data_IF_250419225837
#
_entry.id   IF_250419225837
#
_cell.length_a   1.000
_cell.length_b   1.000
_cell.length_c   1.000
_cell.angle_alpha   90.00
_cell.angle_beta   90.00
_cell.angle_gamma   90.00
#
_symmetry.space_group_name_H-M   'P 1'
#
loop_
_entity.id
_entity.type
_entity.pdbx_description
1 polymer ?
#
# COMPACT_ATOMS: atom_id res chain seq x y z
N UNK A 1 6.85 -3.85 13.11
CA UNK A 1 5.88 -4.70 13.06
C UNK A 1 6.70 -5.82 11.77
N UNK A 2 5.99 -6.64 11.79
CA UNK A 2 6.70 -8.32 10.79
C UNK A 2 5.66 -7.97 10.12
N UNK A 3 5.79 -7.84 8.92
CA UNK A 3 4.93 -8.34 7.39
C UNK A 3 4.79 -9.75 7.59
N UNK A 4 3.02 -9.82 7.90
CA UNK A 4 2.27 -10.54 7.48
C UNK A 4 2.35 -11.45 6.06
N UNK A 5 3.43 -12.48 5.46
CA UNK A 5 3.18 -12.71 4.16
C UNK A 5 2.01 -13.40 3.89
N UNK A 6 2.01 -13.49 3.21
CA UNK A 6 0.67 -14.52 2.35
C UNK A 6 0.26 -15.68 3.91
N UNK A 7 -0.89 -16.35 3.39
CA UNK A 7 -1.47 -17.40 4.54
C UNK A 7 -0.46 -18.74 3.67
N UNK A 8 -0.51 -19.90 4.05
CA UNK A 8 0.20 -21.14 3.73
C UNK A 8 -0.90 -21.60 2.36
N UNK A 9 -2.08 -21.55 3.03
CA UNK A 9 -3.40 -21.19 2.76
C UNK A 9 -3.75 -21.27 0.91
N UNK A 10 -2.83 -19.81 0.67
CA UNK A 10 -3.10 -19.27 -0.76
C UNK A 10 -2.06 -19.67 -1.22
N UNK A 11 -1.16 -20.80 -0.93
CA UNK A 11 0.25 -20.80 -1.61
C UNK A 11 -0.48 -22.46 -2.13
N UNK A 12 -0.99 -23.06 -0.98
CA UNK A 12 -1.24 -24.66 -1.65
C UNK A 12 -2.77 -24.31 -2.18
N UNK A 13 -3.33 -23.23 -2.27
CA UNK A 13 -4.61 -22.75 -3.22
C UNK A 13 -3.93 -22.67 -4.46
N UNK A 14 -3.20 -22.14 -4.53
CA UNK A 14 -2.12 -21.58 -6.04
C UNK A 14 -2.16 -23.23 -6.94
N UNK A 15 -1.25 -23.68 -5.92
CA UNK A 15 -0.89 -25.33 -6.77
C UNK A 15 -2.11 -25.97 -6.88
N UNK A 16 -3.03 -26.22 -6.20
CA UNK A 16 -4.30 -26.88 -6.58
C UNK A 16 -5.07 -26.52 -7.55
N UNK A 17 -5.35 -25.21 -7.66
CA UNK A 17 -6.07 -24.81 -8.87
C UNK A 17 -5.03 -24.40 -10.10
N UNK A 18 -4.15 -24.83 -10.06
CA UNK A 18 -3.08 -25.13 -11.01
C UNK A 18 -2.59 -23.36 -12.02
N UNK A 19 -2.66 -22.44 -10.60
CA UNK A 19 -2.45 -21.27 -10.73
C UNK A 19 -1.43 -20.87 -10.30
N UNK A 20 -0.47 -21.63 -9.52
CA UNK A 20 1.18 -21.14 -8.90
C UNK A 20 2.26 -20.30 -10.50
N UNK A 21 2.92 -19.64 -9.63
CA UNK A 21 3.73 -18.62 -10.52
C UNK A 21 4.48 -19.67 -12.01
N UNK A 22 4.70 -19.08 -12.89
CA UNK A 22 5.13 -19.32 -13.84
C UNK A 22 6.62 -20.00 -13.54
N UNK A 23 7.18 -20.93 -13.68
CA UNK A 23 8.78 -21.37 -13.72
C UNK A 23 9.20 -20.82 -14.56
N UNK A 24 10.43 -19.87 -14.36
CA UNK A 24 11.36 -19.44 -15.57
C UNK A 24 10.48 -18.40 -16.38
N UNK A 25 9.24 -17.94 -16.29
CA UNK A 25 8.50 -17.09 -17.52
C UNK A 25 8.15 -15.75 -16.19
N UNK A 26 9.07 -14.92 -16.57
CA UNK A 26 8.46 -13.54 -15.84
C UNK A 26 7.26 -13.40 -16.53
N UNK A 27 7.13 -12.91 -18.05
CA UNK A 27 5.98 -12.45 -18.62
C UNK A 27 4.77 -13.45 -18.16
N UNK A 28 4.89 -14.57 -18.31
CA UNK A 28 3.52 -15.20 -17.71
C UNK A 28 3.09 -15.51 -16.15
N UNK A 29 4.35 -14.77 -15.44
CA UNK A 29 4.23 -14.80 -13.95
C UNK A 29 3.39 -13.07 -14.19
N UNK A 30 3.86 -12.24 -14.62
CA UNK A 30 3.38 -10.78 -15.08
C UNK A 30 1.35 -11.24 -15.37
N UNK A 31 1.28 -11.97 -16.59
CA UNK A 31 0.24 -11.73 -16.62
C UNK A 31 -0.56 -12.53 -15.77
N UNK A 32 -0.81 -13.20 -14.94
CA UNK A 32 -1.03 -13.79 -13.92
C UNK A 32 -1.50 -12.60 -12.76
N UNK A 33 -0.25 -12.19 -12.33
CA UNK A 33 -0.59 -10.32 -12.17
C UNK A 33 -1.78 -9.60 -12.57
N UNK A 34 -1.48 -9.30 -13.70
CA UNK A 34 -2.44 -8.35 -14.26
C UNK A 34 -4.18 -9.44 -14.18
N UNK A 35 -4.21 -10.45 -14.31
CA UNK A 35 -5.29 -11.16 -14.04
C UNK A 35 -6.02 -11.01 -12.64
N UNK A 36 -5.18 -10.99 -11.89
CA UNK A 36 -5.25 -11.16 -10.48
C UNK A 36 -5.74 -9.49 -9.90
N UNK A 37 -5.10 -8.74 -10.75
CA UNK A 37 -5.59 -7.39 -10.19
C UNK A 37 -7.01 -6.80 -10.57
N UNK A 38 -7.91 -7.44 -11.40
CA UNK A 38 -8.94 -7.59 -12.08
C UNK A 38 -10.06 -8.27 -10.63
N UNK A 39 -9.67 -8.93 -10.07
CA UNK A 39 -10.48 -9.37 -9.22
C UNK A 39 -10.27 -8.49 -7.67
N UNK A 40 -9.02 -8.09 -7.67
CA UNK A 40 -9.10 -7.19 -6.42
C UNK A 40 -9.90 -6.19 -6.49
N UNK A 41 -9.96 -5.53 -7.40
CA UNK A 41 -11.20 -4.60 -7.75
C UNK A 41 -12.47 -4.98 -8.01
N UNK A 42 -12.76 -5.81 -7.94
CA UNK A 42 -13.93 -6.53 -8.26
C UNK A 42 -14.79 -6.66 -6.35
N UNK A 43 -13.24 -7.62 -5.86
CA UNK A 43 -13.53 -7.63 -4.42
C UNK A 43 -13.94 -5.91 -3.71
N UNK A 44 -12.74 -5.50 -3.82
CA UNK A 44 -13.02 -3.93 -3.06
C UNK A 44 -14.51 -3.16 -3.65
N UNK A 45 -15.10 -3.57 -4.88
CA UNK A 45 -16.38 -3.09 -4.94
C UNK A 45 -17.33 -3.77 -4.04
N UNK A 46 -17.01 -4.94 -3.86
CA UNK A 46 -18.20 -5.35 -2.53
C UNK A 46 -18.54 -4.66 -1.53
N UNK A 47 -16.98 -4.42 -1.07
CA UNK A 47 -17.05 -4.18 0.21
C UNK A 47 -17.58 -2.47 -0.22
N UNK A 48 -17.51 -1.89 -1.03
CA UNK A 48 -18.15 -0.27 -1.19
C UNK A 48 -19.50 -0.85 -1.05
N UNK A 49 -20.39 -1.47 -2.22
CA UNK A 49 -21.91 -1.62 -2.14
C UNK A 49 -22.21 -2.66 -0.52
N UNK A 50 -21.66 -3.07 -0.15
CA UNK A 50 -22.03 -3.73 1.23
C UNK A 50 -21.99 -1.99 2.54
N UNK A 51 -20.76 -1.31 2.24
CA UNK A 51 -20.94 0.02 3.32
C UNK A 51 -22.37 0.76 2.66
N UNK A 52 -22.61 0.92 1.69
CA UNK A 52 -23.67 2.07 0.94
C UNK A 52 -24.86 1.26 1.00
N UNK A 53 -24.96 -0.26 1.47
CA UNK A 53 -26.20 -0.97 1.99
C UNK A 53 -26.17 -1.14 3.49
N UNK A 54 -25.19 -0.59 3.94
CA UNK A 54 -25.09 -1.00 5.50
C UNK A 54 -25.28 -2.62 5.90
N UNK A 55 -24.42 -3.09 5.06
CA UNK A 55 -24.49 -4.49 5.12
C UNK A 55 -23.15 -5.08 5.38
N UNK A 56 -23.06 -5.56 6.89
CA UNK A 56 -22.25 -5.98 7.38
C UNK A 56 -21.31 -7.34 6.74
N UNK A 57 -22.25 -8.21 6.67
CA UNK A 57 -21.50 -9.66 6.08
C UNK A 57 -21.19 -8.97 4.97
N UNK A 58 -21.51 -8.41 3.90
CA UNK A 58 -21.04 -8.25 2.73
C UNK A 58 -19.56 -7.56 2.68
N UNK A 59 -19.60 -6.30 3.44
CA UNK A 59 -18.50 -5.68 3.78
C UNK A 59 -17.15 -6.50 4.26
N UNK A 60 -17.73 -7.83 5.29
CA UNK A 60 -16.63 -8.39 5.55
C UNK A 60 -16.38 -9.48 4.58
N UNK A 61 -16.88 -10.40 3.76
CA UNK A 61 -16.83 -10.74 2.45
C UNK A 61 -15.62 -10.24 1.52
N UNK A 62 -16.09 -9.69 1.31
CA UNK A 62 -15.41 -8.42 0.15
C UNK A 62 -13.81 -8.16 0.72
N UNK A 63 -14.06 -7.91 2.05
CA UNK A 63 -12.51 -7.83 2.53
C UNK A 63 -11.50 -8.85 2.78
N UNK A 64 -11.98 -9.78 2.95
CA UNK A 64 -11.83 -11.10 3.39
C UNK A 64 -11.36 -11.59 2.17
N UNK A 65 -12.01 -11.94 0.77
CA UNK A 65 -11.51 -12.38 -0.34
C UNK A 65 -10.85 -11.17 -1.01
N UNK A 66 -10.95 -9.77 -0.67
CA UNK A 66 -9.47 -8.77 -1.16
C UNK A 66 -8.46 -9.14 -0.92
N UNK A 67 -8.28 -9.87 0.26
CA UNK A 67 -6.83 -9.80 0.89
C UNK A 67 -6.52 -11.27 0.68
N UNK A 68 -7.34 -12.37 0.45
CA UNK A 68 -7.26 -13.32 -0.57
C UNK A 68 -6.61 -13.25 -1.34
N UNK A 69 -7.53 -12.50 -2.83
CA UNK A 69 -6.43 -12.37 -4.25
C UNK A 69 -5.83 -10.87 -3.83
N UNK A 70 -5.34 -10.48 -3.22
CA UNK A 70 -3.56 -9.53 -3.11
C UNK A 70 -2.88 -10.51 -2.56
N UNK A 71 -2.85 -11.57 -1.65
CA UNK A 71 -2.22 -12.59 -1.52
C UNK A 71 -1.12 -13.38 -2.42
N UNK A 72 -2.37 -13.29 -3.43
CA UNK A 72 -2.13 -14.35 -4.06
C UNK A 72 -1.27 -13.47 -5.40
N UNK A 73 -0.86 -12.19 -5.15
CA UNK A 73 -0.19 -11.45 -6.26
C UNK A 73 1.47 -11.20 -5.60
N UNK A 74 1.05 -11.21 -4.30
CA UNK A 74 1.92 -11.26 -3.30
C UNK A 74 2.78 -12.36 -3.41
N UNK A 75 2.35 -13.84 -3.81
CA UNK A 75 2.94 -14.99 -4.06
C UNK A 75 3.69 -14.87 -5.26
N UNK A 76 3.19 -14.38 -6.67
CA UNK A 76 3.67 -14.16 -7.60
C UNK A 76 5.36 -12.89 -7.96
N UNK A 77 4.32 -12.35 -6.65
CA UNK A 77 5.89 -10.97 -6.94
C UNK A 77 6.95 -11.38 -6.22
N UNK A 78 6.83 -12.46 -5.14
CA UNK A 78 7.73 -13.12 -4.43
C UNK A 78 8.64 -14.11 -5.53
N UNK A 79 8.34 -14.81 -6.68
CA UNK A 79 8.25 -15.57 -7.50
C UNK A 79 9.07 -15.06 -8.70
N UNK A 80 9.15 -13.73 -8.51
CA UNK A 80 9.79 -12.95 -9.72
C UNK A 80 11.01 -12.18 -8.44
N UNK A 81 11.37 -12.51 -7.45
CA UNK A 81 12.73 -12.15 -6.46
C UNK A 81 12.39 -11.07 -5.73
N UNK A 82 11.46 -10.27 -5.66
CA UNK A 82 10.85 -9.60 -5.03
C UNK A 82 10.94 -10.05 -3.80
N UNK A 83 11.69 -9.24 -2.42
CA UNK A 83 11.54 -9.34 -1.33
C UNK A 83 10.81 -8.41 -0.93
N UNK A 84 9.12 -9.26 -0.75
CA UNK A 84 8.51 -8.33 -0.11
C UNK A 84 8.23 -7.59 1.14
N UNK A 85 9.10 -8.74 2.07
CA UNK A 85 9.11 -7.99 3.61
C UNK A 85 9.71 -6.69 3.84
N UNK A 86 10.86 -6.86 3.18
CA UNK A 86 11.58 -5.31 3.23
C UNK A 86 11.04 -4.34 2.15
N UNK A 87 10.23 -4.55 1.09
CA UNK A 87 9.25 -3.60 0.42
C UNK A 87 8.54 -2.96 1.52
N UNK A 88 7.90 -4.34 2.14
CA UNK A 88 6.83 -3.51 3.19
C UNK A 88 7.34 -2.73 4.14
N UNK A 89 8.54 -2.69 4.54
CA UNK A 89 9.47 -1.80 5.88
C UNK A 89 10.02 -0.54 5.46
N UNK A 90 9.98 -0.60 3.92
CA UNK A 90 10.53 0.85 2.91
C UNK A 90 8.94 1.64 2.82
N UNK A 91 7.74 0.50 2.46
CA UNK A 91 6.63 1.35 2.31
C UNK A 91 6.32 1.99 3.75
N UNK A 92 6.37 1.05 4.83
CA UNK A 92 6.24 2.03 6.34
C UNK A 92 6.80 2.78 6.68
N UNK A 93 8.31 2.57 6.45
CA UNK A 93 9.14 4.35 6.76
C UNK A 93 8.59 5.21 5.68
N UNK A 94 8.63 5.50 4.69
CA UNK A 94 7.76 6.36 3.73
C UNK A 94 6.68 6.36 4.58
N UNK A 95 5.68 5.83 4.84
CA UNK A 95 4.36 6.44 5.06
C UNK A 95 4.70 7.12 7.27
N UNK A 96 5.48 6.31 7.46
CA UNK A 96 5.79 6.93 9.17
C UNK A 96 6.60 8.24 8.70
N UNK A 97 7.04 9.13 7.58
CA UNK A 97 7.62 10.29 7.17
C UNK A 97 6.44 11.32 6.98
N UNK A 98 5.20 10.93 6.81
CA UNK A 98 4.02 12.09 7.14
C UNK A 98 3.72 12.63 8.16
N UNK A 99 4.19 11.95 9.72
CA UNK A 99 4.61 12.99 10.81
C UNK A 99 5.59 12.71 11.45
N UNK A 100 5.99 13.86 12.24
CA UNK A 100 7.14 14.70 12.88
C UNK A 100 6.53 14.59 14.62
N UNK A 101 7.78 15.03 15.16
CA UNK A 101 7.83 16.18 16.76
C UNK A 101 8.68 16.88 16.11
N UNK A 102 9.29 17.49 15.14
CA UNK A 102 9.43 18.67 15.02
C UNK A 102 8.80 19.94 14.55
N UNK A 103 8.27 20.31 14.97
CA UNK A 103 7.60 21.50 14.96
C UNK A 103 7.88 22.87 14.39
N UNK A 104 9.50 23.00 14.27
CA UNK A 104 10.01 24.10 13.39
C UNK A 104 9.86 23.28 12.08
N UNK A 105 10.25 22.25 11.69
CA UNK A 105 9.65 22.07 10.25
C UNK A 105 8.78 22.04 10.03
N UNK A 106 7.88 21.69 10.36
CA UNK A 106 6.38 21.51 10.06
C UNK A 106 5.66 23.23 9.75
N UNK A 107 6.46 24.19 10.59
CA UNK A 107 6.00 25.14 10.78
C UNK A 107 6.31 25.88 9.09
N UNK A 108 7.78 25.22 9.19
CA UNK A 108 8.74 25.58 7.51
C UNK A 108 7.58 24.57 6.28
N UNK A 109 6.98 23.78 6.53
CA UNK A 109 5.89 23.64 5.73
C UNK A 109 4.67 23.82 5.51
N UNK A 110 4.04 24.08 6.43
CA UNK A 110 3.24 24.95 6.82
C UNK A 110 3.17 26.30 5.15
N UNK A 111 4.19 27.00 5.74
CA UNK A 111 4.73 28.15 5.41
C UNK A 111 4.76 27.91 3.32
N UNK A 112 5.43 26.78 3.45
CA UNK A 112 5.72 25.84 1.98
C UNK A 112 3.96 25.71 1.38
N UNK A 113 2.71 24.99 1.92
CA UNK A 113 1.68 24.95 1.71
C UNK A 113 1.17 25.95 1.11
N UNK A 114 1.32 27.41 2.48
CA UNK A 114 0.57 28.57 2.30
C UNK A 114 1.18 29.26 1.10
N UNK A 115 2.73 29.15 0.51
CA UNK A 115 3.02 30.12 -0.93
C UNK A 115 2.45 29.12 -2.21
N UNK A 116 2.11 28.29 -2.39
CA UNK A 116 1.23 27.39 -2.83
C UNK A 116 -0.21 27.86 -3.18
N UNK A 117 -1.00 28.39 -2.25
CA UNK A 117 -2.13 28.60 -1.75
C UNK A 117 -3.24 27.62 -1.48
N UNK A 118 -2.39 26.70 -0.70
CA UNK A 118 -3.37 25.45 0.22
C UNK A 118 -2.78 25.51 1.45
N UNK A 119 -4.17 26.11 2.19
CA UNK A 119 -4.16 25.94 3.69
C UNK A 119 -4.14 24.65 4.30
N UNK A 120 -3.11 24.59 5.21
CA UNK A 120 -2.78 23.48 6.00
C UNK A 120 -2.69 24.05 7.56
N UNK A 121 -3.02 22.85 8.16
CA UNK A 121 -2.70 23.10 10.07
C UNK A 121 -1.83 21.92 10.67
N UNK A 122 -1.05 22.20 11.37
CA UNK A 122 -0.49 21.67 12.04
C UNK A 122 -1.87 20.83 13.49
N UNK A 123 -1.69 19.56 13.56
CA UNK A 123 -2.53 18.72 14.22
C UNK A 123 -1.86 17.68 15.15
N UNK A 124 -1.83 18.10 16.40
CA UNK A 124 -1.36 16.90 17.50
C UNK A 124 -2.35 15.80 17.07
N UNK A 125 -1.39 14.92 17.10
CA UNK A 125 -1.78 13.34 17.07
C UNK A 125 -1.99 12.51 18.49
N UNK A 126 -3.48 11.35 18.52
CA UNK A 126 -2.99 11.16 19.71
C UNK A 126 -1.85 10.67 20.37
N UNK A 127 -1.05 10.21 19.61
CA UNK A 127 0.67 9.77 20.23
C UNK A 127 1.27 11.16 20.90
N UNK A 128 1.19 11.35 21.90
CA UNK A 128 1.67 12.35 22.48
C UNK A 128 3.41 12.61 21.73
N UNK A 129 3.51 14.16 21.56
CA UNK A 129 5.15 14.36 20.92
C UNK A 129 4.73 14.45 19.94
N UNK A 130 3.59 13.50 18.51
CA UNK A 130 3.88 13.41 17.27
C UNK A 130 2.65 14.62 16.81
N UNK A 131 3.12 15.03 15.69
CA UNK A 131 2.12 16.03 14.74
C UNK A 131 1.81 15.82 13.49
N UNK A 132 1.28 15.73 13.07
CA UNK A 132 0.64 15.76 11.41
C UNK A 132 0.38 17.18 10.52
N UNK A 133 0.59 17.00 9.63
CA UNK A 133 -0.36 18.34 8.62
C UNK A 133 -1.66 17.92 8.04
N UNK A 134 -2.51 18.83 8.37
CA UNK A 134 -3.98 18.37 7.35
C UNK A 134 -4.30 19.46 6.89
N UNK A 135 -4.79 19.17 5.63
CA UNK A 135 -5.41 20.02 4.62
C UNK A 135 -6.80 20.62 4.72
N UNK A 136 -7.24 21.89 5.43
CA UNK A 136 -8.45 22.39 5.95
C UNK A 136 -9.26 22.27 5.04
N UNK A 137 -9.30 21.84 3.51
CA UNK A 137 -10.63 21.86 2.69
C UNK A 137 -11.25 20.78 2.81
N UNK A 138 -10.44 19.83 3.22
CA UNK A 138 -11.19 18.06 3.27
C UNK A 138 -10.39 17.41 4.21
N UNK A 139 -9.67 17.85 5.42
CA UNK A 139 -8.68 16.94 6.44
C UNK A 139 -7.92 15.95 5.77
N UNK A 140 -7.28 16.36 4.94
CA UNK A 140 -6.75 15.14 3.99
C UNK A 140 -5.25 15.79 5.01
N UNK A 141 -4.01 14.19 4.96
CA UNK A 141 -2.95 14.32 5.53
C UNK A 141 -1.76 14.96 4.44
N UNK A 142 -1.65 15.98 4.62
CA UNK A 142 -0.33 16.07 3.87
C UNK A 142 1.00 15.78 4.42
N UNK A 143 1.88 15.88 2.82
CA UNK A 143 2.99 15.54 3.08
C UNK A 143 4.40 16.76 3.68
N UNK A 144 4.39 16.65 4.87
CA UNK A 144 5.77 17.75 5.93
C UNK A 144 6.79 17.98 4.69
N UNK A 145 7.92 18.83 4.88
CA UNK A 145 8.88 18.85 3.95
C UNK A 145 10.44 17.95 4.76
N UNK A 146 10.13 17.26 4.98
CA UNK A 146 10.56 15.88 5.91
C UNK A 146 9.84 14.55 5.42
N UNK A 147 9.21 14.59 4.27
CA UNK A 147 8.66 13.35 3.80
C UNK A 147 10.10 12.84 3.20
N UNK A 148 9.77 11.61 2.64
CA UNK A 148 10.44 10.70 1.49
C UNK A 148 9.89 9.41 0.98
N UNK A 149 9.90 9.55 0.12
CA UNK A 149 9.09 8.60 -0.91
C UNK A 149 9.74 7.12 -0.70
N UNK A 150 9.01 6.21 -1.06
CA UNK A 150 9.57 4.99 -0.88
C UNK A 150 10.74 4.53 -2.13
N UNK A 151 11.27 4.29 -1.47
CA UNK A 151 12.31 3.44 -3.06
C UNK A 151 12.44 2.28 -2.95
N UNK A 152 10.98 1.91 -3.90
CA UNK A 152 10.89 0.54 -3.99
C UNK A 152 11.87 -0.42 -5.00
N UNK A 153 12.28 0.53 -5.94
CA UNK A 153 13.06 0.34 -7.76
C UNK A 153 14.04 -0.59 -7.03
N UNK A 154 14.64 -0.49 -5.76
CA UNK A 154 15.79 -1.24 -5.39
C UNK A 154 15.58 -2.64 -4.61
N UNK A 155 14.26 -3.06 -5.03
CA UNK A 155 13.86 -4.63 -4.51
C UNK A 155 13.37 -5.03 -5.49
N UNK A 156 13.26 -4.58 -7.50
CA UNK A 156 13.22 -5.12 -8.22
C UNK A 156 14.46 -5.57 -8.45
N UNK A 157 14.69 -6.94 -9.24
CA UNK A 157 15.46 -7.58 -10.05
C UNK A 157 15.60 -6.82 -10.97
N UNK A 158 17.33 -6.34 -11.36
CA UNK A 158 17.78 -5.76 -12.44
C UNK A 158 16.70 -5.91 -13.92
N UNK A 159 16.96 -6.87 -13.96
CA UNK A 159 16.10 -7.33 -15.66
C UNK A 159 14.54 -7.06 -15.38
N UNK A 160 14.24 -6.35 -14.47
CA UNK A 160 12.78 -5.98 -14.56
C UNK A 160 12.58 -4.81 -14.29
N UNK A 161 13.49 -4.43 -14.03
CA UNK A 161 13.13 -2.46 -14.00
C UNK A 161 13.41 -1.92 -15.50
N UNK A 162 11.89 -1.44 -15.26
CA UNK A 162 11.53 -1.14 -17.01
C UNK A 162 12.41 -0.14 -17.22
N UNK A 163 12.85 0.66 -18.65
CA UNK A 163 13.14 1.81 -18.75
C UNK A 163 12.43 3.16 -18.26
N UNK A 164 13.05 3.77 -17.53
CA UNK A 164 12.65 5.10 -17.21
C UNK A 164 12.53 5.79 -18.76
#
# INVERSE_FOLDING_TARGET
MTYQKYTPEVKRWNEIMQNAPSVNDDEGTLAKILRQSAFVVEEAKEIQDGAKAMDVQEMLDGHLDTRFVNDQIGVYLESLGIDLTKAWEEVCRSNNSKFSSDLKMLQDSVDHYCDQGVDVEIVESPIEGTFVLKRLSDGKIMKPLCFSEPNLRRFIPKHLRGKR
#
